data_IF_010082568970
#
_entry.id   IF_010082568970
#
_cell.length_a   1.000
_cell.length_b   1.000
_cell.length_c   1.000
_cell.angle_alpha   90.00
_cell.angle_beta   90.00
_cell.angle_gamma   90.00
#
_symmetry.space_group_name_H-M   'P 1'
#
loop_
_entity.id
_entity.type
_entity.pdbx_description
1 polymer ?
#
# COMPACT_ATOMS: atom_id res chain seq x y z
N UNK A 1 25.98 -9.12 10.42
CA UNK A 1 25.71 -9.44 8.87
C UNK A 1 24.09 -9.84 8.99
N UNK A 2 23.57 -8.66 8.47
CA UNK A 2 21.93 -9.04 8.64
C UNK A 2 21.04 -9.45 7.12
N UNK A 3 20.39 -11.00 8.69
CA UNK A 3 19.96 -12.32 7.40
C UNK A 3 18.79 -11.88 7.00
N UNK A 4 19.02 -10.91 5.61
CA UNK A 4 17.86 -10.44 5.13
C UNK A 4 16.51 -11.56 5.07
N UNK A 5 17.05 -12.72 4.39
CA UNK A 5 16.38 -14.24 4.27
C UNK A 5 15.53 -14.36 5.29
N UNK A 6 15.87 -14.82 6.52
CA UNK A 6 15.40 -14.96 7.45
C UNK A 6 14.31 -13.87 8.19
N UNK A 7 14.45 -12.37 8.15
CA UNK A 7 13.78 -11.71 8.27
C UNK A 7 12.64 -11.51 6.90
N UNK A 8 13.10 -11.97 6.05
CA UNK A 8 11.61 -11.82 5.06
C UNK A 8 10.37 -12.52 5.34
N UNK A 9 11.59 -14.55 5.42
CA UNK A 9 10.57 -15.37 5.94
C UNK A 9 9.90 -14.90 7.36
N UNK A 10 10.16 -14.62 8.29
CA UNK A 10 9.31 -14.15 9.51
C UNK A 10 8.27 -13.52 9.08
N UNK A 11 8.35 -12.03 8.15
CA UNK A 11 7.35 -11.40 7.88
C UNK A 11 6.03 -11.77 6.98
N UNK A 12 6.38 -12.93 6.41
CA UNK A 12 5.20 -13.39 5.74
C UNK A 12 3.93 -13.95 6.31
N UNK A 13 3.57 -13.88 7.40
CA UNK A 13 1.77 -14.10 8.14
C UNK A 13 1.43 -12.91 7.99
N UNK A 14 2.53 -11.54 8.31
CA UNK A 14 1.96 -10.28 8.43
C UNK A 14 1.78 -9.73 7.22
N UNK A 15 2.39 -10.20 6.34
CA UNK A 15 2.16 -9.91 4.74
C UNK A 15 1.00 -10.22 4.04
N UNK A 16 0.94 -11.59 4.33
CA UNK A 16 -0.60 -12.28 3.67
C UNK A 16 -1.58 -11.58 4.71
N UNK A 17 -1.18 -11.47 5.53
CA UNK A 17 -2.63 -10.97 6.77
C UNK A 17 -3.03 -9.24 6.15
N UNK A 18 -2.27 -8.26 5.46
CA UNK A 18 -2.23 -7.14 5.43
C UNK A 18 -2.77 -7.74 3.28
N UNK A 19 -2.29 -8.55 2.78
CA UNK A 19 -2.76 -8.37 1.95
C UNK A 19 -4.28 -9.07 1.41
N UNK A 20 -4.49 -10.18 2.17
CA UNK A 20 -5.88 -10.63 2.45
C UNK A 20 -7.00 -9.49 2.89
N UNK A 21 -6.34 -8.46 3.69
CA UNK A 21 -7.56 -7.08 4.15
C UNK A 21 -7.36 -6.28 2.50
N UNK A 22 -6.95 -6.05 1.18
CA UNK A 22 -6.55 -5.75 0.43
C UNK A 22 -7.52 -6.09 -0.79
N UNK A 23 -7.20 -7.57 -0.60
CA UNK A 23 -8.19 -8.48 -1.59
C UNK A 23 -9.52 -8.98 -1.44
N UNK A 24 -9.87 -8.56 0.04
CA UNK A 24 -11.24 -8.71 0.81
C UNK A 24 -12.13 -7.54 0.08
N UNK A 25 -11.26 -6.53 -0.57
CA UNK A 25 -12.38 -5.45 -1.12
C UNK A 25 -12.63 -5.16 -2.70
N UNK A 26 -13.62 -5.52 -3.17
CA UNK A 26 -13.95 -5.35 -4.59
C UNK A 26 -12.93 -4.31 -4.92
N UNK A 27 -12.23 -3.95 -5.88
CA UNK A 27 -11.77 -2.92 -6.55
C UNK A 27 -11.70 -3.23 -8.05
N UNK A 28 -12.64 -3.97 -8.74
CA UNK A 28 -12.45 -3.64 -10.17
C UNK A 28 -12.49 -2.46 -10.78
N UNK A 29 -11.94 -2.18 -11.71
CA UNK A 29 -11.01 -0.92 -12.44
C UNK A 29 -12.11 0.18 -12.34
N UNK A 30 -13.84 0.10 -13.07
CA UNK A 30 -14.55 1.06 -13.04
C UNK A 30 -15.18 1.34 -11.67
N UNK A 31 -15.13 0.62 -10.54
CA UNK A 31 -15.37 0.58 -9.36
C UNK A 31 -14.43 1.96 -8.69
N UNK A 32 -14.51 3.37 -8.63
CA UNK A 32 -13.89 3.98 -8.08
C UNK A 32 -13.52 4.05 -6.49
N UNK A 33 -15.12 3.80 -5.71
CA UNK A 33 -15.31 3.65 -4.71
C UNK A 33 -14.34 2.43 -3.69
N UNK A 34 -14.12 0.90 -4.77
CA UNK A 34 -13.30 0.29 -4.29
C UNK A 34 -12.04 0.59 -4.70
N UNK A 35 -11.78 0.82 -5.44
CA UNK A 35 -10.20 1.49 -6.15
C UNK A 35 -9.96 2.31 -5.07
N UNK A 36 -10.41 3.22 -3.91
CA UNK A 36 -10.17 4.45 -3.61
C UNK A 36 -9.98 3.64 -1.88
N UNK A 37 -10.78 2.78 -1.92
CA UNK A 37 -10.89 1.83 -0.06
C UNK A 37 -9.20 1.58 -0.27
N UNK A 38 -8.78 0.40 -1.13
CA UNK A 38 -7.45 -0.60 -1.50
C UNK A 38 -6.70 0.68 -1.34
N UNK A 39 -6.50 1.70 -2.02
CA UNK A 39 -5.96 3.40 -2.03
C UNK A 39 -5.44 3.74 -0.53
N UNK A 40 -6.40 3.45 0.63
CA UNK A 40 -6.89 3.95 2.20
C UNK A 40 -5.45 3.26 2.42
N UNK A 41 -6.03 2.17 2.22
CA UNK A 41 -4.97 0.86 2.96
C UNK A 41 -3.41 1.00 2.48
N UNK A 42 -3.20 1.05 1.38
CA UNK A 42 -1.99 1.32 0.88
C UNK A 42 -1.27 2.64 0.89
N UNK A 43 -2.02 3.78 1.14
CA UNK A 43 -1.45 4.97 1.85
C UNK A 43 -1.16 4.52 3.39
N UNK A 44 -1.60 4.42 4.02
CA UNK A 44 -1.40 4.53 5.64
C UNK A 44 -0.41 2.84 5.88
N UNK A 45 -0.45 2.28 4.91
CA UNK A 45 0.82 1.31 4.89
C UNK A 45 2.46 2.15 4.28
N UNK A 46 2.25 3.02 3.50
CA UNK A 46 3.62 3.82 3.16
C UNK A 46 3.90 5.04 4.04
N UNK A 47 2.56 5.37 4.95
CA UNK A 47 3.06 6.21 5.65
C UNK A 47 3.49 6.08 6.94
N UNK A 48 3.33 4.80 7.50
CA UNK A 48 4.00 3.56 8.52
C UNK A 48 5.05 3.23 7.91
N UNK A 49 5.68 3.25 6.81
CA UNK A 49 6.65 2.81 6.52
C UNK A 49 8.01 3.96 6.31
N UNK A 50 7.10 5.54 6.51
CA UNK A 50 7.64 6.72 6.53
C UNK A 50 8.32 7.35 5.35
N UNK A 51 6.85 7.08 3.99
CA UNK A 51 7.01 8.02 3.07
C UNK A 51 6.05 9.14 3.37
N UNK A 52 6.47 10.48 2.74
CA UNK A 52 5.41 11.22 2.79
C UNK A 52 4.36 10.86 1.05
N UNK A 53 3.25 10.68 1.05
CA UNK A 53 2.50 9.94 0.65
C UNK A 53 1.14 11.58 0.13
N UNK A 54 1.17 11.77 -1.79
CA UNK A 54 0.14 13.08 -1.99
C UNK A 54 -0.97 12.25 -2.55
N UNK A 55 -2.20 12.44 -2.72
CA UNK A 55 -2.96 11.94 -3.72
C UNK A 55 -3.28 12.70 -4.58
N UNK A 56 -3.67 12.61 -5.62
CA UNK A 56 -4.33 12.80 -6.97
C UNK A 56 -5.15 12.38 -7.28
N UNK A 57 -6.34 12.70 -7.19
CA UNK A 57 -7.72 12.86 -7.26
C UNK A 57 -8.24 12.17 -9.60
N UNK A 58 -8.61 11.24 -8.79
CA UNK A 58 -8.96 10.98 -10.64
C UNK A 58 -10.75 10.83 -10.52
N UNK A 59 -11.81 11.93 -11.69
CA UNK A 59 -12.74 11.87 -11.90
C UNK A 59 -13.91 10.71 -11.75
N UNK A 60 -12.83 9.57 -12.74
CA UNK A 60 -13.58 8.44 -13.49
C UNK A 60 -13.25 6.92 -13.00
N UNK A 61 -11.81 7.13 -12.27
CA UNK A 61 -11.28 6.19 -11.93
C UNK A 61 -10.91 6.62 -10.30
N UNK A 62 -10.06 4.68 -9.02
CA UNK A 62 -9.40 5.37 -8.91
C UNK A 62 -8.27 6.31 -8.46
N UNK A 63 -7.93 6.91 -7.30
CA UNK A 63 -7.42 8.30 -6.88
C UNK A 63 -5.66 7.13 -6.90
N UNK A 64 -4.83 7.95 -7.69
CA UNK A 64 -3.55 7.47 -7.60
C UNK A 64 -3.03 8.42 -6.40
N UNK A 65 -2.06 7.75 -6.32
CA UNK A 65 -0.81 7.62 -4.41
C UNK A 65 0.83 7.97 -5.25
N UNK A 66 1.37 8.98 -5.19
CA UNK A 66 2.20 8.84 -5.27
C UNK A 66 2.88 9.35 -3.78
N UNK A 67 4.24 7.90 -3.65
CA UNK A 67 4.68 7.66 -2.46
C UNK A 67 6.53 8.42 -2.38
N UNK A 68 6.75 9.47 -1.62
CA UNK A 68 8.17 9.72 -1.87
C UNK A 68 9.43 9.48 -0.42
N UNK A 69 10.26 8.89 -0.22
CA UNK A 69 11.13 8.90 0.78
C UNK A 69 12.40 9.23 0.34
N UNK A 70 13.17 10.01 1.28
CA UNK A 70 14.86 10.21 0.97
C UNK A 70 15.49 9.72 1.69
N UNK A 71 16.58 8.88 1.19
CA UNK A 71 17.48 7.87 1.59
C UNK A 71 18.51 8.51 2.21
N UNK A 72 19.48 8.31 3.10
CA UNK A 72 20.64 8.67 3.96
C UNK A 72 21.49 9.02 3.81
N UNK A 73 21.97 8.55 2.60
CA UNK A 73 23.29 8.57 1.61
C UNK A 73 23.86 6.92 2.26
#
# INVERSE_FOLDING_TARGET
>A
MANYLHAAEASVPAFLDELRRWVDIDSGTFDKAGVDAVGALVRGRLERAGFAVTVQPQPDYGDCLVARRTGTG
#
